data_IF_670627662163
#
_entry.id   IF_670627662163
#
_cell.length_a   1.000
_cell.length_b   1.000
_cell.length_c   1.000
_cell.angle_alpha   90.00
_cell.angle_beta   90.00
_cell.angle_gamma   90.00
#
_symmetry.space_group_name_H-M   'P 1'
#
loop_
_entity.id
_entity.type
_entity.pdbx_description
1 polymer ?
#
# COMPACT_ATOMS: atom_id res chain seq x y z
N UNK A 1 -79.59 -35.19 39.39
CA UNK A 1 -79.88 -34.73 40.82
C UNK A 1 -79.86 -33.04 40.55
N UNK A 2 -79.71 -32.47 41.34
CA UNK A 2 -80.11 -31.25 41.92
C UNK A 2 -78.82 -30.12 41.47
N UNK A 3 -79.22 -29.11 40.81
CA UNK A 3 -79.15 -27.62 42.05
C UNK A 3 -79.25 -26.44 41.40
N UNK A 4 -80.16 -25.16 41.49
CA UNK A 4 -80.95 -23.94 41.44
C UNK A 4 -79.85 -22.64 41.61
N UNK A 5 -80.20 -21.52 40.67
CA UNK A 5 -79.75 -20.18 41.22
C UNK A 5 -78.74 -19.55 41.75
N UNK A 6 -78.28 -17.76 41.32
CA UNK A 6 -79.03 -16.87 41.33
C UNK A 6 -78.08 -15.57 40.43
N UNK A 7 -78.61 -14.77 40.04
CA UNK A 7 -77.70 -13.38 39.10
C UNK A 7 -76.67 -12.28 39.68
N UNK A 8 -76.34 -11.47 39.29
CA UNK A 8 -77.28 -10.18 39.24
C UNK A 8 -76.48 -8.90 37.98
N UNK A 9 -77.68 -8.03 37.58
CA UNK A 9 -77.22 -6.51 37.59
C UNK A 9 -76.29 -5.84 36.55
N UNK A 10 -76.65 -5.23 35.31
CA UNK A 10 -76.58 -3.80 35.08
C UNK A 10 -75.45 -3.18 34.82
N UNK A 11 -75.12 -2.57 34.04
CA UNK A 11 -73.92 -1.36 33.95
C UNK A 11 -74.27 -0.89 33.01
N UNK A 12 -73.42 0.87 33.20
CA UNK A 12 -74.05 2.36 32.69
C UNK A 12 -73.49 2.92 31.82
N UNK A 13 -74.01 3.88 31.27
CA UNK A 13 -73.59 5.00 30.15
C UNK A 13 -72.53 5.27 29.63
N UNK A 14 -72.18 5.53 28.56
CA UNK A 14 -70.93 5.65 27.49
C UNK A 14 -70.19 7.03 28.03
N UNK A 15 -69.35 7.59 27.81
CA UNK A 15 -68.70 8.49 27.63
C UNK A 15 -67.56 9.10 26.83
N UNK A 16 -67.75 9.73 25.84
CA UNK A 16 -66.40 9.52 24.62
C UNK A 16 -65.53 10.90 24.93
N UNK A 17 -64.57 10.59 25.32
CA UNK A 17 -63.13 11.70 25.40
C UNK A 17 -61.70 11.87 24.06
N UNK A 18 -61.75 12.89 23.88
CA UNK A 18 -60.70 13.47 23.08
C UNK A 18 -59.35 13.08 22.97
N UNK A 19 -59.11 11.83 22.95
CA UNK A 19 -57.79 11.30 23.18
C UNK A 19 -56.86 11.06 22.04
N UNK A 20 -57.73 10.78 20.86
CA UNK A 20 -56.96 10.29 19.47
C UNK A 20 -56.00 11.05 19.21
N UNK A 21 -56.49 12.26 18.84
CA UNK A 21 -55.26 12.92 17.75
C UNK A 21 -53.73 13.24 18.34
N UNK A 22 -53.45 13.13 19.84
CA UNK A 22 -52.53 13.63 20.11
C UNK A 22 -51.41 12.15 20.09
N UNK A 23 -52.17 10.83 20.54
CA UNK A 23 -51.23 9.63 20.05
C UNK A 23 -50.67 9.23 18.51
N UNK A 24 -51.77 9.77 17.59
CA UNK A 24 -51.24 9.55 16.28
C UNK A 24 -50.07 10.81 16.08
N UNK A 25 -49.64 11.75 16.32
CA UNK A 25 -48.57 12.60 16.13
C UNK A 25 -47.51 12.17 17.00
N UNK A 26 -47.23 11.64 18.22
CA UNK A 26 -46.66 11.08 18.67
C UNK A 26 -45.42 9.94 18.38
N UNK A 27 -46.66 9.06 17.87
CA UNK A 27 -45.95 7.51 17.05
C UNK A 27 -45.41 8.16 15.95
N UNK A 28 -46.02 9.32 14.90
CA UNK A 28 -45.27 9.14 13.97
C UNK A 28 -43.62 10.10 13.75
N UNK A 29 -43.43 10.52 15.01
CA UNK A 29 -42.30 11.53 15.36
C UNK A 29 -41.43 10.56 15.90
N UNK A 30 -41.48 9.25 16.49
CA UNK A 30 -41.13 8.27 17.28
C UNK A 30 -40.74 7.23 15.96
N UNK A 31 -41.60 7.04 14.78
CA UNK A 31 -40.82 6.21 13.71
C UNK A 31 -40.22 7.09 12.62
N UNK A 32 -39.92 8.43 12.51
CA UNK A 32 -39.25 9.22 11.91
C UNK A 32 -37.78 9.40 12.68
N UNK A 33 -37.89 9.47 13.99
CA UNK A 33 -36.39 9.64 14.68
C UNK A 33 -35.63 7.84 14.95
N UNK A 34 -36.58 6.86 14.84
CA UNK A 34 -35.98 5.68 14.75
C UNK A 34 -35.58 5.67 13.25
N UNK A 35 -36.11 5.72 12.52
CA UNK A 35 -35.65 5.95 10.30
C UNK A 35 -34.80 6.73 10.53
N UNK A 36 -34.85 8.09 10.89
CA UNK A 36 -33.28 9.04 10.92
C UNK A 36 -32.30 8.34 11.68
N UNK A 37 -32.28 7.90 12.93
CA UNK A 37 -31.17 7.41 13.52
C UNK A 37 -30.76 5.69 12.88
N UNK A 38 -31.53 5.09 12.46
CA UNK A 38 -30.95 4.00 11.91
C UNK A 38 -30.25 3.67 10.22
N UNK A 39 -31.30 5.40 9.52
CA UNK A 39 -30.80 5.56 8.13
C UNK A 39 -29.09 6.35 8.54
N UNK A 40 -29.19 7.12 9.55
CA UNK A 40 -28.14 7.90 9.72
C UNK A 40 -26.60 6.55 10.24
N UNK A 41 -27.24 5.80 11.24
CA UNK A 41 -25.90 5.10 11.61
C UNK A 41 -25.64 3.84 10.64
N UNK A 42 -26.56 3.52 10.03
CA UNK A 42 -26.13 2.50 8.70
C UNK A 42 -25.58 3.66 7.63
N UNK A 43 -25.69 4.68 7.60
CA UNK A 43 -24.94 5.31 6.84
C UNK A 43 -23.25 6.15 7.33
N UNK A 44 -23.25 5.62 8.42
CA UNK A 44 -21.78 5.90 8.96
C UNK A 44 -21.14 4.96 9.05
N UNK A 45 -21.46 3.42 9.01
CA UNK A 45 -21.19 2.56 9.41
C UNK A 45 -20.69 2.05 7.61
N UNK A 46 -21.72 2.07 7.11
CA UNK A 46 -21.78 2.02 5.61
C UNK A 46 -20.47 3.27 4.77
N UNK A 47 -20.53 3.96 5.30
CA UNK A 47 -19.11 5.68 5.04
C UNK A 47 -17.64 4.80 5.77
N UNK A 48 -18.08 4.37 6.90
CA UNK A 48 -16.60 3.56 7.44
C UNK A 48 -16.30 2.35 7.05
N UNK A 49 -17.40 1.58 5.93
CA UNK A 49 -16.92 0.24 5.87
C UNK A 49 -16.32 0.70 4.51
N UNK A 50 -16.88 1.46 3.34
CA UNK A 50 -16.58 1.65 2.46
C UNK A 50 -15.03 2.65 2.77
N UNK A 51 -15.21 3.40 3.66
CA UNK A 51 -13.50 4.36 3.88
C UNK A 51 -12.09 2.93 3.73
N UNK A 52 -12.81 2.00 5.08
CA UNK A 52 -11.67 1.15 5.03
C UNK A 52 -11.41 0.51 3.79
N UNK A 53 -12.44 -0.21 2.96
CA UNK A 53 -12.50 -0.48 1.68
C UNK A 53 -11.97 -0.25 0.88
N UNK A 54 -11.55 1.56 0.84
CA UNK A 54 -11.09 2.19 -0.27
C UNK A 54 -9.78 2.39 0.16
N UNK A 55 -9.67 2.47 1.60
CA UNK A 55 -8.18 2.37 2.08
C UNK A 55 -7.35 1.28 1.67
N UNK A 56 -7.89 -0.19 2.01
CA UNK A 56 -7.18 -1.20 1.96
C UNK A 56 -7.49 -1.37 0.09
N UNK A 57 -8.11 -1.22 -0.95
CA UNK A 57 -8.05 -1.23 -2.13
C UNK A 57 -6.31 -0.80 -2.51
N UNK A 58 -5.72 -1.70 -3.45
CA UNK A 58 -4.50 -1.38 -3.99
C UNK A 58 -5.15 -0.22 -5.11
N UNK A 59 -3.91 0.65 -5.51
CA UNK A 59 -4.38 1.48 -6.71
C UNK A 59 -3.68 0.95 -7.68
N UNK A 60 -4.01 1.16 -8.56
CA UNK A 60 -3.80 0.45 -10.19
C UNK A 60 -2.36 0.49 -10.35
N UNK A 61 -1.50 -0.74 -11.13
CA UNK A 61 -0.30 -0.86 -11.02
C UNK A 61 -0.08 -0.35 -12.51
N UNK A 62 0.73 0.81 -12.08
CA UNK A 62 1.10 1.29 -13.03
C UNK A 62 1.85 1.27 -14.14
N UNK A 63 2.53 0.06 -14.17
CA UNK A 63 3.71 -0.71 -15.02
C UNK A 63 2.65 -1.96 -16.13
N UNK A 64 1.21 -1.55 -15.87
CA UNK A 64 0.64 -2.13 -17.02
C UNK A 64 0.09 -1.36 -18.14
N UNK A 65 0.53 0.07 -17.90
CA UNK A 65 -0.01 0.65 -19.30
C UNK A 65 1.30 0.44 -20.69
N UNK A 66 2.44 0.21 -19.94
CA UNK A 66 3.38 0.00 -21.22
C UNK A 66 3.84 -1.70 -20.89
N UNK A 67 2.96 -3.01 -20.81
CA UNK A 67 3.96 -3.76 -20.30
C UNK A 67 3.56 -4.45 -21.86
N UNK A 68 4.68 -5.06 -21.75
CA UNK A 68 4.82 -6.05 -23.48
C UNK A 68 3.89 -7.22 -23.11
N UNK A 69 3.87 -8.27 -24.06
CA UNK A 69 2.78 -9.80 -24.15
C UNK A 69 3.76 -10.72 -23.65
N UNK A 70 5.06 -10.83 -22.91
CA UNK A 70 5.77 -12.06 -22.76
C UNK A 70 6.94 -11.13 -21.04
N UNK A 71 6.28 -10.02 -20.88
CA UNK A 71 6.48 -9.05 -19.79
C UNK A 71 5.34 -9.54 -18.70
N UNK A 72 5.90 -9.38 -17.12
CA UNK A 72 5.13 -9.44 -15.54
C UNK A 72 5.43 -8.38 -14.90
N UNK A 73 4.76 -7.82 -14.72
CA UNK A 73 4.59 -6.68 -13.39
C UNK A 73 3.68 -7.00 -12.54
N UNK A 74 4.23 -7.69 -11.65
CA UNK A 74 4.06 -8.68 -10.86
C UNK A 74 3.00 -8.26 -9.26
N UNK A 75 4.03 -6.95 -9.54
CA UNK A 75 3.51 -5.63 -7.82
C UNK A 75 4.00 -4.60 -8.80
N UNK A 76 3.66 -3.37 -8.45
CA UNK A 76 3.50 -2.04 -8.67
C UNK A 76 5.42 -1.81 -8.36
N UNK A 77 6.30 -2.60 -8.17
CA UNK A 77 7.53 -2.83 -7.37
C UNK A 77 8.46 -3.66 -8.52
N UNK A 78 7.84 -4.51 -8.81
CA UNK A 78 8.39 -5.89 -9.31
C UNK A 78 8.18 -6.53 -11.21
N UNK A 79 8.78 -5.93 -11.98
CA UNK A 79 8.38 -5.95 -13.40
C UNK A 79 9.80 -7.11 -13.67
N UNK A 80 9.20 -8.13 -14.44
CA UNK A 80 10.36 -9.35 -14.93
C UNK A 80 9.74 -9.70 -16.10
N UNK A 81 10.81 -9.34 -17.24
CA UNK A 81 10.60 -9.55 -18.53
C UNK A 81 12.20 -10.29 -19.40
N UNK A 82 12.09 -10.78 -20.38
CA UNK A 82 13.51 -11.24 -21.02
C UNK A 82 15.00 -10.77 -20.98
N UNK A 83 14.83 -9.36 -20.64
CA UNK A 83 15.99 -8.39 -20.10
C UNK A 83 16.58 -8.99 -19.44
N UNK A 84 15.69 -8.73 -18.10
CA UNK A 84 15.52 -9.18 -16.38
C UNK A 84 14.71 -9.18 -15.41
N UNK A 85 15.22 -8.99 -14.28
CA UNK A 85 14.14 -8.77 -13.07
C UNK A 85 14.53 -6.61 -12.74
N UNK A 86 13.48 -6.15 -12.83
CA UNK A 86 13.53 -4.58 -12.41
C UNK A 86 12.80 -4.37 -11.53
N UNK A 87 13.19 -3.80 -10.70
CA UNK A 87 13.16 -3.39 -9.21
C UNK A 87 12.50 -1.82 -9.62
N UNK A 88 11.60 -1.66 -8.82
CA UNK A 88 10.64 0.04 -9.29
C UNK A 88 11.40 0.90 -7.90
N UNK A 89 12.06 1.79 -7.77
CA UNK A 89 11.98 2.48 -6.69
C UNK A 89 11.71 3.85 -6.82
N UNK A 90 10.44 4.30 -6.12
CA UNK A 90 9.59 5.70 -7.12
C UNK A 90 10.28 6.70 -6.35
N UNK A 91 11.43 6.83 -5.34
CA UNK A 91 12.13 7.74 -4.32
C UNK A 91 12.73 8.51 -5.37
N UNK A 92 12.84 9.88 -5.12
CA UNK A 92 13.78 10.43 -6.37
C UNK A 92 15.50 10.47 -5.41
N UNK A 93 16.47 10.17 -5.86
CA UNK A 93 17.69 10.06 -5.36
C UNK A 93 18.48 11.18 -5.59
N UNK A 94 19.16 11.83 -4.55
CA UNK A 94 19.99 13.07 -4.60
C UNK A 94 21.22 13.29 -4.19
N UNK A 95 21.40 11.77 -3.77
CA UNK A 95 22.67 11.56 -2.94
C UNK A 95 22.44 10.43 -1.56
N UNK A 96 21.51 10.38 -0.94
CA UNK A 96 21.24 9.62 0.10
C UNK A 96 21.24 8.16 -0.42
N UNK A 97 21.23 7.52 -0.94
CA UNK A 97 20.82 6.13 -0.90
C UNK A 97 19.29 5.37 -1.45
N UNK A 98 18.48 6.22 -2.09
CA UNK A 98 17.00 5.98 -1.71
C UNK A 98 16.76 4.73 -2.92
N UNK A 99 17.22 4.69 -3.86
CA UNK A 99 17.05 3.79 -4.79
C UNK A 99 18.22 2.36 -4.21
N UNK A 100 19.45 2.73 -3.92
CA UNK A 100 20.07 1.12 -3.27
C UNK A 100 19.39 0.87 -2.09
N UNK A 101 18.67 1.26 -1.41
CA UNK A 101 18.08 1.17 0.05
C UNK A 101 16.78 0.59 -0.17
N UNK A 102 15.81 0.83 -1.16
CA UNK A 102 14.66 0.24 -1.94
C UNK A 102 14.45 -0.76 -2.55
N UNK A 103 15.87 -0.77 -3.82
CA UNK A 103 15.96 -1.98 -4.09
C UNK A 103 16.18 -3.36 -3.24
N UNK A 104 17.60 -3.08 -2.30
CA UNK A 104 17.37 -4.04 -0.99
C UNK A 104 16.54 -4.81 -0.44
N UNK A 105 15.53 -3.79 -0.18
CA UNK A 105 14.39 -3.78 0.90
C UNK A 105 13.67 -5.11 -0.30
N UNK A 106 13.13 -4.66 -1.47
CA UNK A 106 12.38 -5.57 -2.50
C UNK A 106 13.11 -6.64 -2.83
N UNK A 107 14.85 -6.80 -3.00
CA UNK A 107 15.87 -8.08 -3.00
C UNK A 107 15.57 -8.78 -2.55
N UNK A 108 15.46 -8.56 -1.12
CA UNK A 108 15.44 -9.50 0.15
C UNK A 108 14.65 -10.21 -0.02
N UNK A 109 13.41 -9.61 0.04
CA UNK A 109 12.35 -10.93 0.07
C UNK A 109 11.90 -11.20 -1.49
N UNK A 110 12.06 -10.76 -2.44
CA UNK A 110 12.00 -11.83 -3.55
C UNK A 110 13.39 -12.93 -3.66
N UNK A 111 14.28 -12.86 -3.32
CA UNK A 111 15.53 -13.54 -3.20
C UNK A 111 15.93 -13.27 -4.47
N UNK A 112 16.22 -12.11 -5.03
CA UNK A 112 16.92 -12.28 -5.79
C UNK A 112 18.79 -11.39 -5.37
N UNK A 113 19.84 -11.41 -6.05
CA UNK A 113 20.81 -10.69 -6.04
C UNK A 113 20.82 -9.53 -6.08
N UNK A 114 21.46 -8.22 -5.64
CA UNK A 114 21.59 -6.77 -6.70
C UNK A 114 21.99 -6.48 -7.62
N UNK A 115 23.43 -7.41 -8.07
CA UNK A 115 23.54 -7.88 -9.40
C UNK A 115 22.71 -7.96 -10.47
N UNK A 116 22.20 -8.83 -10.29
CA UNK A 116 20.81 -9.48 -11.00
C UNK A 116 20.08 -8.84 -11.97
N UNK A 117 19.97 -7.48 -10.92
CA UNK A 117 18.38 -6.54 -10.87
C UNK A 117 19.16 -4.80 -11.94
N UNK A 118 17.66 -4.83 -12.66
CA UNK A 118 17.73 -3.09 -13.06
C UNK A 118 17.11 -2.93 -12.01
N UNK A 119 17.32 -1.21 -11.44
CA UNK A 119 16.93 0.01 -10.82
C UNK A 119 15.94 0.52 -11.67
N UNK A 120 14.77 0.79 -11.72
CA UNK A 120 14.12 2.18 -12.63
C UNK A 120 13.27 2.81 -11.09
N UNK A 121 13.01 4.14 -11.43
CA UNK A 121 12.35 5.02 -10.62
C UNK A 121 11.12 4.65 -11.23
N UNK A 122 10.35 4.24 -12.20
CA UNK A 122 8.67 3.79 -12.59
C UNK A 122 8.15 5.17 -13.30
N UNK A 123 7.14 5.09 -13.72
CA UNK A 123 5.92 5.62 -14.34
C UNK A 123 5.56 6.86 -13.36
N UNK A 124 5.47 8.27 -12.80
CA UNK A 124 4.75 8.43 -11.39
C UNK A 124 3.62 8.23 -11.50
N UNK A 125 3.28 7.70 -10.74
CA UNK A 125 1.79 7.52 -9.87
C UNK A 125 1.48 8.07 -8.57
N UNK A 126 0.18 7.76 -8.47
CA UNK A 126 -0.48 7.82 -7.28
C UNK A 126 -0.11 6.69 -6.18
N UNK A 127 0.25 5.30 -6.95
CA UNK A 127 0.28 4.17 -6.23
C UNK A 127 1.44 4.50 -5.53
N UNK A 128 2.55 4.80 -6.00
CA UNK A 128 4.00 5.21 -5.13
C UNK A 128 4.01 6.26 -4.01
N UNK A 129 2.83 6.43 -3.43
CA UNK A 129 2.04 7.37 -2.13
C UNK A 129 3.61 7.21 -1.02
N UNK A 130 3.68 8.01 -0.30
CA UNK A 130 4.08 8.37 0.49
C UNK A 130 3.45 8.33 2.39
N UNK A 131 3.34 7.31 2.77
CA UNK A 131 2.26 8.15 3.98
C UNK A 131 3.20 8.44 5.27
N UNK A 132 4.18 8.00 5.46
CA UNK A 132 5.25 8.48 6.48
C UNK A 132 5.63 9.87 6.58
N UNK A 133 5.37 10.92 5.56
CA UNK A 133 5.18 12.33 5.77
C UNK A 133 4.00 12.66 6.94
N UNK A 134 2.71 11.90 6.97
CA UNK A 134 1.45 12.44 7.74
C UNK A 134 1.93 12.35 9.06
N UNK A 135 3.06 11.57 9.67
CA UNK A 135 3.65 11.76 11.20
C UNK A 135 3.82 12.81 10.81
N UNK A 136 4.58 13.41 10.38
CA UNK A 136 5.18 15.24 10.50
C UNK A 136 3.86 16.26 10.17
N UNK A 137 2.95 15.80 9.67
CA UNK A 137 1.38 16.50 9.05
C UNK A 137 0.63 16.67 10.44
N UNK A 138 0.98 15.75 11.26
CA UNK A 138 -0.23 15.89 12.60
C UNK A 138 0.43 16.82 13.98
N UNK A 139 -0.33 17.53 14.84
CA UNK A 139 0.46 18.30 15.94
C UNK A 139 0.93 17.60 17.35
N UNK A 140 1.48 16.60 17.00
CA UNK A 140 2.00 15.66 18.39
C UNK A 140 3.61 14.81 18.11
N UNK A 141 3.62 15.03 18.73
CA UNK A 141 5.29 14.61 18.99
C UNK A 141 5.90 12.96 18.28
N UNK A 142 6.85 13.01 16.93
CA UNK A 142 7.02 11.80 16.73
C UNK A 142 6.66 10.32 17.99
N UNK A 143 7.40 10.82 19.16
CA UNK A 143 7.50 9.43 20.25
C UNK A 143 6.16 9.79 20.80
N UNK A 144 4.84 10.36 20.53
CA UNK A 144 3.69 10.22 21.32
C UNK A 144 2.89 9.03 20.51
N UNK A 145 2.56 8.09 21.50
CA UNK A 145 2.03 6.77 20.79
C UNK A 145 0.52 6.78 21.74
N UNK A 146 0.25 7.64 21.88
CA UNK A 146 -0.96 7.87 22.46
C UNK A 146 -2.03 7.53 21.66
N UNK A 147 -3.37 7.17 22.52
CA UNK A 147 -4.89 6.72 21.31
C UNK A 147 -4.87 7.63 20.76
N UNK A 148 -5.28 9.48 20.78
CA UNK A 148 -5.37 9.98 20.28
C UNK A 148 -4.25 10.21 18.81
N UNK A 149 -3.11 10.41 19.10
CA UNK A 149 -1.99 10.92 18.12
C UNK A 149 -2.03 9.67 16.98
N UNK A 150 -2.30 8.34 17.19
CA UNK A 150 -2.42 7.28 16.59
C UNK A 150 -3.55 7.57 15.36
N UNK A 151 -4.69 7.51 16.43
CA UNK A 151 -5.93 7.99 15.45
C UNK A 151 -5.81 8.93 14.43
N UNK A 152 -5.36 10.25 14.64
CA UNK A 152 -5.24 10.91 13.95
C UNK A 152 -4.39 10.92 12.79
N UNK A 153 -2.79 10.06 12.97
CA UNK A 153 -2.19 9.69 11.85
C UNK A 153 -2.73 8.94 11.18
N UNK A 154 -3.25 7.69 11.29
CA UNK A 154 -4.40 6.81 10.79
C UNK A 154 -5.27 7.39 9.76
N UNK A 155 -6.01 8.55 10.13
CA UNK A 155 -6.90 9.38 9.50
C UNK A 155 -5.95 10.49 8.32
N UNK A 156 -4.57 11.09 8.93
CA UNK A 156 -3.38 11.82 7.81
C UNK A 156 -3.08 10.67 6.99
N UNK A 157 -2.88 9.35 7.04
CA UNK A 157 -2.40 8.48 6.16
C UNK A 157 -3.30 8.25 5.59
N UNK A 158 -4.35 7.82 5.61
CA UNK A 158 -5.57 7.75 4.45
C UNK A 158 -5.75 8.84 3.50
N UNK A 159 -5.75 10.19 3.94
CA UNK A 159 -5.92 11.58 3.42
C UNK A 159 -4.78 11.22 2.44
N UNK A 160 -3.44 11.19 2.84
CA UNK A 160 -2.31 11.06 2.08
C UNK A 160 -2.07 10.25 0.65
N UNK A 161 -2.76 8.63 0.82
CA UNK A 161 -2.82 7.70 0.19
C UNK A 161 -3.87 8.21 -0.59
N UNK A 162 -4.73 8.51 -0.20
CA UNK A 162 -6.08 9.24 -1.50
C UNK A 162 -5.12 10.25 -2.14
N UNK A 163 -4.63 11.62 -1.46
CA UNK A 163 -3.37 12.01 -2.44
C UNK A 163 -2.80 11.50 -3.51
N UNK A 164 -2.53 10.39 -3.32
CA UNK A 164 -1.35 9.90 -4.00
C UNK A 164 -0.31 10.47 -3.84
N UNK A 165 0.71 11.37 -3.13
CA UNK A 165 1.54 12.35 -2.82
C UNK A 165 2.97 11.42 -2.93
N UNK A 166 3.77 11.34 -4.40
CA UNK A 166 4.81 10.47 -4.77
C UNK A 166 5.95 11.20 -3.97
N UNK A 167 6.61 11.87 -3.08
CA UNK A 167 7.70 12.51 -2.48
C UNK A 167 8.65 11.53 -1.90
N UNK A 168 10.00 12.66 -1.75
CA UNK A 168 11.31 12.37 -1.13
C UNK A 168 11.66 13.33 -0.45
N UNK A 169 11.24 13.47 1.00
CA UNK A 169 11.30 14.62 1.90
C UNK A 169 11.45 14.01 3.28
N UNK A 170 11.46 14.80 4.32
CA UNK A 170 11.24 14.64 6.19
C UNK A 170 11.79 13.40 6.28
N UNK A 171 13.26 12.95 6.15
CA UNK A 171 13.46 11.13 6.14
C UNK A 171 12.45 9.89 6.10
N UNK A 172 11.85 10.25 5.19
CA UNK A 172 10.65 9.13 4.82
C UNK A 172 10.53 8.03 4.11
N UNK A 173 11.60 8.21 3.26
CA UNK A 173 11.98 7.06 2.48
C UNK A 173 11.90 5.66 2.75
N UNK A 174 12.56 5.22 3.54
CA UNK A 174 12.96 4.62 4.76
C UNK A 174 12.14 3.93 5.68
N UNK A 175 11.35 4.65 6.20
CA UNK A 175 9.85 4.42 7.18
C UNK A 175 8.83 4.39 6.41
N UNK A 176 8.55 4.52 5.30
CA UNK A 176 7.40 4.09 4.25
C UNK A 176 7.66 3.10 3.95
N UNK A 177 8.88 2.68 2.86
CA UNK A 177 9.59 1.99 2.64
C UNK A 177 9.52 0.73 2.71
N UNK A 178 9.70 0.34 3.98
CA UNK A 178 9.96 -0.86 4.89
C UNK A 178 9.63 -1.86 4.82
N UNK A 179 8.55 -2.08 5.02
CA UNK A 179 7.39 -2.68 5.13
C UNK A 179 6.70 -2.65 3.87
N UNK A 180 6.47 -1.89 3.01
CA UNK A 180 5.60 -1.90 1.73
C UNK A 180 6.34 -2.58 0.74
N UNK A 181 7.58 -2.42 0.63
CA UNK A 181 8.54 -2.82 -0.25
C UNK A 181 8.92 -4.33 -0.03
N UNK A 182 8.89 -4.70 1.14
CA UNK A 182 9.46 -6.30 1.76
C UNK A 182 8.27 -6.66 0.66
N UNK A 183 6.74 -6.31 1.48
CA UNK A 183 5.29 -7.09 1.01
C UNK A 183 5.64 -7.37 -0.79
N UNK A 184 6.10 -6.35 -1.01
CA UNK A 184 5.85 -6.64 -2.26
C UNK A 184 7.00 -7.43 -3.21
N UNK A 185 8.47 -7.95 -2.39
CA UNK A 185 8.83 -9.00 -3.14
C UNK A 185 8.58 -10.24 -2.69
N UNK A 186 7.93 -10.18 -1.62
CA UNK A 186 7.33 -11.43 -0.67
C UNK A 186 6.46 -11.51 -1.64
N UNK A 187 5.42 -11.24 -2.09
CA UNK A 187 4.50 -11.03 -2.80
C UNK A 187 4.72 -11.62 -4.18
N UNK A 188 5.65 -11.16 -5.02
CA UNK A 188 6.25 -11.63 -6.22
C UNK A 188 6.90 -13.00 -5.90
N UNK A 189 7.93 -13.38 -4.88
CA UNK A 189 8.15 -14.30 -4.41
C UNK A 189 7.64 -15.51 -4.63
N UNK A 190 6.12 -15.26 -3.71
CA UNK A 190 5.26 -16.39 -4.22
C UNK A 190 4.35 -16.54 -4.76
N UNK A 191 4.21 -15.77 -5.71
CA UNK A 191 3.20 -15.53 -7.06
C UNK A 191 4.27 -16.29 -8.07
N UNK A 192 5.77 -16.21 -8.22
CA UNK A 192 6.56 -16.95 -9.22
C UNK A 192 6.65 -18.13 -8.86
N UNK A 193 6.71 -19.14 -7.60
CA UNK A 193 6.35 -20.05 -6.79
C UNK A 193 5.42 -20.83 -7.30
N UNK A 194 4.18 -20.16 -7.13
CA UNK A 194 3.01 -20.44 -8.05
C UNK A 194 3.04 -20.77 -9.41
N UNK A 195 3.56 -19.62 -9.88
CA UNK A 195 4.17 -20.00 -11.28
C UNK A 195 4.93 -21.00 -11.87
N UNK A 196 5.59 -21.76 -10.75
CA UNK A 196 6.15 -22.77 -11.11
C UNK A 196 5.91 -24.29 -10.47
N UNK A 197 4.82 -24.09 -9.97
CA UNK A 197 3.21 -25.11 -9.11
C UNK A 197 2.78 -25.36 -10.61
N UNK A 198 1.52 -24.18 -11.57
CA UNK A 198 1.26 -24.10 -12.84
C UNK A 198 2.18 -24.90 -13.75
N UNK A 199 3.41 -24.62 -13.96
CA UNK A 199 4.52 -25.11 -14.49
C UNK A 199 4.20 -26.61 -14.69
N UNK A 200 4.71 -27.15 -12.97
CA UNK A 200 5.62 -28.46 -12.81
C UNK A 200 4.79 -29.48 -12.06
N UNK A 201 3.39 -28.71 -11.61
CA UNK A 201 2.48 -29.61 -11.03
C UNK A 201 2.86 -29.75 -9.22
N UNK A 202 4.12 -29.44 -9.08
CA UNK A 202 4.69 -29.39 -7.80
C UNK A 202 4.34 -28.35 -6.57
N UNK A 203 3.63 -28.97 -5.51
CA UNK A 203 3.25 -28.15 -4.85
C UNK A 203 4.27 -27.12 -3.81
N UNK A 204 3.73 -25.56 -4.03
CA UNK A 204 4.27 -24.39 -3.58
C UNK A 204 5.39 -24.69 -2.25
N UNK A 205 4.77 -25.73 -1.41
CA UNK A 205 5.34 -25.55 -0.05
C UNK A 205 6.53 -26.15 0.08
N UNK A 206 6.99 -26.85 -1.42
CA UNK A 206 8.26 -28.00 -1.50
C UNK A 206 8.87 -27.09 -1.72
N UNK A 207 8.54 -25.96 -2.59
CA UNK A 207 9.92 -24.61 -3.43
C UNK A 207 10.54 -24.16 -2.34
N UNK A 208 12.08 -23.92 -3.07
CA UNK A 208 12.81 -22.74 -2.08
C UNK A 208 13.27 -21.90 -3.18
N UNK A 209 13.20 -20.74 -2.83
CA UNK A 209 13.67 -19.34 -3.23
C UNK A 209 15.35 -19.50 -3.70
N UNK A 210 15.94 -19.17 -4.46
CA UNK A 210 17.67 -18.53 -4.52
C UNK A 210 17.90 -17.43 -5.57
N UNK A 211 18.81 -16.33 -5.66
CA UNK A 211 19.29 -15.92 -6.72
C UNK A 211 18.20 -16.01 -7.52
N UNK A 212 17.67 -15.35 -7.48
CA UNK A 212 16.47 -14.84 -8.85
C UNK A 212 15.77 -17.07 -9.97
N UNK A 213 15.80 -17.46 -8.53
CA UNK A 213 15.46 -18.54 -9.16
C UNK A 213 14.28 -19.82 -8.23
N UNK A 214 13.50 -20.37 -8.52
CA UNK A 214 12.52 -21.55 -7.72
C UNK A 214 13.17 -22.55 -8.06
N UNK A 215 13.70 -23.26 -7.15
CA UNK A 215 14.45 -24.44 -6.98
C UNK A 215 13.60 -25.49 -6.36
N UNK A 216 13.11 -26.46 -6.99
CA UNK A 216 12.25 -27.80 -6.99
C UNK A 216 12.97 -28.86 -6.17
N UNK A 217 12.18 -29.69 -5.39
CA UNK A 217 12.74 -30.18 -4.43
C UNK A 217 13.99 -31.65 -4.63
N UNK A 218 13.61 -31.70 -6.17
CA UNK A 218 14.75 -32.46 -6.96
C UNK A 218 16.01 -31.61 -6.89
N UNK A 219 16.15 -30.17 -6.92
CA UNK A 219 17.04 -29.65 -7.17
C UNK A 219 16.93 -28.94 -8.49
N UNK A 220 15.95 -29.18 -9.34
CA UNK A 220 15.85 -28.11 -10.78
C UNK A 220 15.58 -26.77 -9.88
N UNK A 221 16.27 -26.00 -10.70
CA UNK A 221 16.27 -24.49 -10.91
C UNK A 221 15.31 -23.93 -11.66
N UNK A 222 14.49 -22.76 -12.11
CA UNK A 222 13.85 -22.37 -12.61
C UNK A 222 13.87 -20.91 -12.81
N UNK A 223 14.35 -19.86 -13.39
CA UNK A 223 14.61 -19.00 -13.38
C UNK A 223 13.64 -18.35 -13.23
N UNK A 224 13.30 -16.86 -12.74
CA UNK A 224 11.98 -16.32 -12.47
C UNK A 224 11.65 -15.86 -14.21
N UNK A 225 12.38 -15.14 -14.94
CA UNK A 225 12.41 -15.01 -16.14
C UNK A 225 11.60 -16.00 -16.92
N UNK A 226 11.90 -17.37 -16.66
CA UNK A 226 11.13 -18.05 -17.61
C UNK A 226 9.76 -18.44 -16.77
N UNK A 227 9.62 -17.88 -16.03
CA UNK A 227 8.40 -18.21 -14.92
C UNK A 227 7.61 -16.76 -15.05
N UNK A 228 7.92 -15.60 -15.97
CA UNK A 228 7.23 -14.44 -15.51
C UNK A 228 6.19 -14.63 -16.37
N UNK A 229 6.20 -15.16 -17.96
CA UNK A 229 4.64 -14.93 -18.59
C UNK A 229 3.57 -15.70 -18.10
N UNK A 230 4.04 -17.20 -17.44
CA UNK A 230 2.98 -17.77 -16.30
C UNK A 230 2.35 -16.56 -15.43
N UNK A 231 3.33 -15.98 -14.81
CA UNK A 231 2.71 -15.53 -13.17
C UNK A 231 2.10 -14.26 -13.79
N UNK A 232 2.31 -13.37 -15.42
CA UNK A 232 1.48 -12.62 -15.54
C UNK A 232 0.21 -12.81 -15.62
N UNK A 233 -0.15 -14.24 -16.07
CA UNK A 233 -1.89 -14.45 -15.38
C UNK A 233 -2.34 -15.26 -14.46
N UNK A 234 -1.73 -14.79 -13.39
CA UNK A 234 -1.63 -15.45 -12.03
C UNK A 234 -1.99 -13.69 -10.81
N UNK A 235 -3.44 -14.24 -10.51
CA UNK A 235 -3.86 -13.65 -9.00
C UNK A 235 -2.42 -12.78 -8.53
N UNK A 236 -1.84 -11.92 -7.83
CA UNK A 236 -0.89 -11.81 -7.15
C UNK A 236 -1.18 -12.71 -5.63
N UNK A 237 -0.58 -13.28 -5.05
CA UNK A 237 -0.25 -13.58 -3.94
C UNK A 237 -0.44 -12.98 -2.91
N UNK A 238 -0.91 -13.02 -2.03
CA UNK A 238 -1.46 -11.63 -1.20
C UNK A 238 -1.36 -11.80 0.41
N UNK A 239 -1.32 -13.08 0.92
CA UNK A 239 -0.98 -14.01 2.06
C UNK A 239 0.40 -14.43 2.09
N UNK A 240 1.30 -13.87 2.37
CA UNK A 240 2.52 -13.80 2.59
C UNK A 240 3.46 -13.23 3.61
N UNK A 241 4.11 -14.18 3.63
CA UNK A 241 5.29 -14.50 4.84
C UNK A 241 6.23 -13.27 4.68
N UNK A 242 6.69 -12.43 5.54
CA UNK A 242 8.22 -11.67 5.23
C UNK A 242 8.91 -12.41 5.55
N UNK A 243 10.59 -12.43 5.31
CA UNK A 243 11.82 -13.24 5.82
C UNK A 243 11.76 -13.03 6.98
N UNK A 244 12.16 -13.75 8.10
CA UNK A 244 12.94 -13.50 9.23
C UNK A 244 13.80 -13.11 9.19
N UNK A 245 14.17 -12.13 10.16
CA UNK A 245 15.61 -10.78 10.22
C UNK A 245 16.66 -12.07 10.13
N UNK A 246 16.21 -12.91 11.17
CA UNK A 246 18.37 -14.07 10.90
C UNK A 246 18.24 -14.47 9.16
N UNK A 247 17.40 -14.24 8.34
CA UNK A 247 18.01 -14.59 6.64
C UNK A 247 17.94 -13.62 6.13
N UNK A 248 17.64 -12.61 6.56
CA UNK A 248 18.58 -10.99 5.20
C UNK A 248 19.98 -11.13 5.23
N UNK A 249 19.95 -10.85 4.25
CA UNK A 249 21.67 -10.59 3.38
C UNK A 249 21.65 -9.43 3.32
N UNK A 250 20.76 -8.24 2.91
CA UNK A 250 21.19 -6.87 2.78
C UNK A 250 20.82 -5.94 4.07
N UNK A 251 19.53 -6.44 4.67
CA UNK A 251 19.14 -5.33 6.02
C UNK A 251 19.53 -5.16 7.05
N UNK A 252 19.95 -4.32 7.61
CA UNK A 252 20.86 -4.21 8.49
C UNK A 252 22.36 -4.43 8.11
N UNK A 253 22.71 -5.04 7.10
CA UNK A 253 24.18 -5.55 6.92
C UNK A 253 24.80 -4.59 5.89
N UNK A 254 26.16 -4.63 6.14
CA UNK A 254 26.96 -3.49 4.90
C UNK A 254 26.76 -4.39 3.83
N UNK A 255 26.79 -3.58 2.76
CA UNK A 255 26.10 -3.84 1.26
C UNK A 255 26.95 -2.54 0.19
N UNK A 256 27.06 -2.97 -0.59
CA UNK A 256 27.99 -2.23 -1.56
C UNK A 256 26.07 -1.42 -2.25
N UNK A 257 26.49 -0.31 -2.60
CA UNK A 257 25.25 0.82 -3.14
C UNK A 257 25.05 0.47 -3.98
N UNK A 258 24.52 0.18 -4.97
CA UNK A 258 24.36 0.52 -6.65
C UNK A 258 24.52 1.65 -7.36
N UNK A 259 24.77 2.51 -5.93
CA UNK A 259 24.52 4.17 -7.14
C UNK A 259 25.55 4.39 -7.04
N UNK A 260 26.75 3.97 -6.07
CA UNK A 260 28.17 4.46 -5.49
C UNK A 260 28.83 5.08 -6.31
N UNK A 261 29.01 4.18 -7.66
CA UNK A 261 30.43 4.23 -8.41
C UNK A 261 30.16 5.28 -9.27
N UNK A 262 28.63 5.60 -9.66
CA UNK A 262 28.28 7.01 -10.52
C UNK A 262 28.42 7.86 -10.08
N UNK A 263 27.98 7.92 -8.56
CA UNK A 263 28.31 9.30 -7.87
C UNK A 263 29.47 9.48 -7.53
N UNK A 264 30.11 8.76 -7.33
CA UNK A 264 31.76 9.20 -7.01
C UNK A 264 32.26 9.13 -7.42
N UNK A 265 32.05 8.92 -9.06
CA UNK A 265 32.71 9.53 -10.42
C UNK A 265 31.76 10.02 -10.79
N UNK A 266 31.42 11.21 -11.01
CA UNK A 266 30.25 11.72 -11.19
C UNK A 266 30.40 11.97 -12.94
N UNK A 267 29.96 10.41 -13.12
CA UNK A 267 28.82 9.87 -13.95
C UNK A 267 27.48 9.96 -14.27
N UNK A 268 26.87 9.93 -12.86
CA UNK A 268 25.69 9.78 -12.65
C UNK A 268 24.72 11.20 -13.15
N UNK A 269 23.98 11.10 -14.05
CA UNK A 269 23.27 12.53 -14.71
C UNK A 269 22.42 12.56 -13.16
N UNK A 270 22.02 14.15 -13.21
CA UNK A 270 21.08 14.23 -12.70
C UNK A 270 20.74 15.32 -13.83
N UNK A 271 19.10 15.97 -13.42
CA UNK A 271 18.41 17.11 -13.94
C UNK A 271 19.31 18.00 -14.42
N UNK A 272 20.13 18.47 -13.78
CA UNK A 272 20.67 19.43 -13.94
C UNK A 272 21.57 19.51 -14.79
N UNK A 273 22.24 18.48 -15.47
CA UNK A 273 23.31 17.91 -16.36
C UNK A 273 22.80 17.59 -17.32
N UNK A 274 21.03 18.13 -18.05
CA UNK A 274 20.28 18.36 -18.82
C UNK A 274 21.39 19.07 -19.90
N UNK A 275 21.31 18.98 -21.01
CA UNK A 275 21.83 20.07 -22.29
C UNK A 275 20.96 19.94 -23.59
N UNK A 276 20.20 21.22 -23.76
CA UNK A 276 19.52 21.68 -24.55
C UNK A 276 20.00 22.46 -25.48
N UNK A 277 19.72 22.20 -27.10
CA UNK A 277 20.42 23.10 -27.85
C UNK A 277 20.01 24.82 -27.82
N UNK A 278 21.03 25.24 -27.84
CA UNK A 278 20.55 27.17 -27.58
C UNK A 278 20.66 27.43 -26.01
N UNK A 279 20.77 26.53 -25.01
CA UNK A 279 20.74 26.54 -23.71
C UNK A 279 21.37 28.02 -22.72
N UNK A 280 21.36 28.85 -22.67
CA UNK A 280 21.79 29.71 -21.82
C UNK A 280 22.22 29.47 -20.23
N UNK A 281 23.56 29.75 -19.99
CA UNK A 281 23.98 29.53 -18.53
C UNK A 281 23.74 30.83 -17.97
N UNK A 282 23.09 30.80 -16.62
CA UNK A 282 23.07 32.05 -15.92
C UNK A 282 23.73 31.56 -14.30
N UNK A 283 24.35 32.55 -13.92
CA UNK A 283 25.10 32.39 -12.14
C UNK A 283 24.44 33.47 -11.21
N UNK A 284 24.20 33.02 -9.84
CA UNK A 284 24.01 34.29 -8.89
C UNK A 284 25.18 34.93 -9.12
N UNK A 285 25.23 36.64 -8.86
CA UNK A 285 26.24 37.18 -8.51
C UNK A 285 25.40 37.73 -7.23
N UNK A 286 26.48 36.55 -6.27
CA UNK A 286 26.01 36.70 -4.96
C UNK A 286 26.89 38.14 -4.23
N UNK A 287 26.16 38.84 -3.62
CA UNK A 287 27.42 40.06 -2.53
C UNK A 287 28.08 39.25 -1.81
N UNK A 288 29.24 39.72 -2.37
CA UNK A 288 30.61 39.33 -0.83
C UNK A 288 30.51 39.42 0.26
N UNK A 289 29.70 40.47 0.41
CA UNK A 289 29.50 40.78 2.31
C UNK A 289 27.95 40.28 2.72
N UNK A 290 28.51 38.79 3.77
CA UNK A 290 27.41 37.82 4.31
C UNK A 290 26.01 38.90 4.86
N UNK A 291 25.03 38.52 3.97
CA UNK A 291 24.03 39.66 4.50
C UNK A 291 23.37 40.54 3.64
N UNK A 292 24.30 40.74 2.65
CA UNK A 292 24.12 41.73 1.55
C UNK A 292 23.06 41.16 1.00
N UNK A 293 22.03 42.23 0.56
CA UNK A 293 21.07 42.71 -0.72
C UNK A 293 21.51 42.77 -1.79
#
# INVERSE_FOLDING_TARGET
MPLRHIPPHSCRSENRSPNHERSLRISRLGKIARRTFLIGSAAVVGGVAFGVYKYRSEGENPLFEDLGTDEAAITPYVKIDANGITLITPRADKGQGAYSIQAALIAEELDVDLDQINVDPGPPSPTYYNTAISNEAVPFKPTDDGFMAESMRTVADAAMKFIGMQITGGSTTVPDGYEKLRQAGAVARETLKAAAHEKTGVHVTRMKTRSGHVILPDGQELSYQSLAPIAADIDPVRDVELRAESEWRYIGKPMQRLDIQAKSTGTQNYGIDFELPGMLHATVKLNPHQGGA
#
